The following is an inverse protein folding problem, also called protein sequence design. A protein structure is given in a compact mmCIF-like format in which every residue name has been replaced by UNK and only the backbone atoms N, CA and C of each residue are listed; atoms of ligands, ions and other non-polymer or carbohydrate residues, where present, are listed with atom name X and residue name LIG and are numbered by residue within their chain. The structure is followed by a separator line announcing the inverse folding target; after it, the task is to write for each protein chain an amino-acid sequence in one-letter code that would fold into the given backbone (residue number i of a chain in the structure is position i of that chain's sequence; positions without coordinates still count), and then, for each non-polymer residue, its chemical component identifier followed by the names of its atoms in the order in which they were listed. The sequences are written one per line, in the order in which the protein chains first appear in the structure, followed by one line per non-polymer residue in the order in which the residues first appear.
data_IF_941195779929
#
_entry.id   IF_941195779929
#
_cell.length_a   1.000
_cell.length_b   1.000
_cell.length_c   1.000
_cell.angle_alpha   90.00
_cell.angle_beta   90.00
_cell.angle_gamma   90.00
#
_symmetry.space_group_name_H-M   'P 1'
#
loop_
_entity.id
_entity.type
_entity.pdbx_description
1 polymer ?
#
# COMPACT_ATOMS: atom_id res chain seq x y z
N UNK A 1 0.82 2.11 16.02
CA UNK A 1 1.62 0.76 15.72
C UNK A 1 1.75 0.94 13.91
N UNK A 2 2.88 0.37 13.65
CA UNK A 2 3.04 0.86 12.37
C UNK A 2 2.30 -0.22 11.68
N UNK A 3 1.84 -0.92 10.32
CA UNK A 3 1.36 -1.50 9.71
C UNK A 3 1.89 -2.06 8.06
N UNK A 4 2.39 -2.90 7.50
CA UNK A 4 2.92 -2.90 6.37
C UNK A 4 1.69 -3.58 5.70
N UNK A 5 1.26 -2.96 4.34
CA UNK A 5 -0.07 -3.49 4.30
C UNK A 5 0.74 -3.40 2.12
N UNK A 6 0.26 -4.57 1.66
CA UNK A 6 0.62 -5.23 0.40
C UNK A 6 -0.86 -5.78 -0.32
N UNK A 7 -1.32 -5.13 -1.79
CA UNK A 7 -2.23 -5.67 -1.71
C UNK A 7 -1.86 -5.57 -3.24
N UNK A 8 -2.74 -6.95 -4.01
CA UNK A 8 -2.28 -7.30 -5.22
C UNK A 8 -3.76 -7.20 -6.03
N UNK A 9 -4.04 -6.59 -7.07
CA UNK A 9 -5.04 -6.10 -8.35
C UNK A 9 -4.67 -6.36 -9.68
N UNK A 10 -6.05 -6.85 -10.39
CA UNK A 10 -5.66 -6.65 -12.10
C UNK A 10 -6.01 -5.10 -12.41
N UNK A 11 -5.25 -4.28 -13.26
CA UNK A 11 -5.69 -3.15 -13.47
C UNK A 11 -5.75 -3.03 -15.39
N UNK A 12 -6.95 -2.53 -15.85
CA UNK A 12 -6.27 -3.03 -17.31
C UNK A 12 -5.85 -4.01 -17.98
N UNK A 13 -6.07 -5.19 -17.73
CA UNK A 13 -5.46 -6.70 -18.31
C UNK A 13 -4.02 -6.49 -17.60
N UNK A 14 -3.54 -5.74 -16.76
CA UNK A 14 -2.09 -5.71 -16.44
C UNK A 14 -1.93 -6.06 -14.30
N UNK A 15 -1.60 -6.96 -13.96
CA UNK A 15 -1.48 -7.19 -12.86
C UNK A 15 -0.59 -6.46 -11.67
N UNK A 16 -1.01 -5.78 -10.94
CA UNK A 16 -0.28 -4.79 -10.19
C UNK A 16 0.28 -5.65 -8.77
N UNK A 17 1.22 -5.11 -7.94
CA UNK A 17 1.51 -5.32 -6.53
C UNK A 17 1.65 -3.78 -6.53
N UNK A 18 0.85 -3.16 -5.01
CA UNK A 18 0.73 -2.03 -4.43
C UNK A 18 1.22 -2.34 -2.87
N UNK A 19 2.52 -2.26 -2.22
CA UNK A 19 2.79 -2.01 -0.89
C UNK A 19 2.93 -0.78 -0.19
N UNK A 20 2.42 0.02 0.75
CA UNK A 20 2.50 0.84 1.65
C UNK A 20 2.61 0.64 3.04
N UNK A 21 3.17 1.76 3.90
CA UNK A 21 3.20 1.40 5.11
C UNK A 21 2.57 2.25 5.57
N UNK A 22 1.20 2.52 6.28
CA UNK A 22 0.44 2.63 7.08
C UNK A 22 0.97 3.09 9.22
N UNK A 23 1.32 4.52 9.28
CA UNK A 23 1.40 4.38 10.68
C UNK A 23 0.28 5.50 11.55
N UNK A 24 -0.46 4.71 12.25
CA UNK A 24 -1.38 5.33 13.21
C UNK A 24 -0.57 6.06 14.35
N UNK A 25 -1.20 7.55 13.91
CA UNK A 25 -0.51 8.19 15.16
C UNK A 25 -1.84 9.34 16.02
N UNK A 26 -1.92 9.58 17.13
CA UNK A 26 -2.57 10.33 17.29
C UNK A 26 -4.58 10.39 16.71
N UNK A 27 -4.78 9.57 16.30
CA UNK A 27 -6.45 9.12 15.65
C UNK A 27 -5.76 9.55 14.16
N UNK A 28 -5.05 9.95 13.80
CA UNK A 28 -4.78 9.88 12.35
C UNK A 28 -3.93 9.20 11.60
N UNK A 29 -4.21 8.53 10.34
CA UNK A 29 -3.34 7.25 9.92
C UNK A 29 -2.50 8.42 8.56
N UNK A 30 -1.31 7.87 8.89
CA UNK A 30 -0.76 8.53 7.54
C UNK A 30 -0.14 7.29 7.05
N UNK A 31 -0.26 7.13 5.79
CA UNK A 31 0.17 6.07 4.69
C UNK A 31 1.45 6.68 3.91
N UNK A 32 2.60 6.03 4.03
CA UNK A 32 3.65 6.52 3.43
C UNK A 32 4.54 5.13 2.80
N UNK A 33 5.62 5.74 1.74
CA UNK A 33 6.32 4.62 1.36
C UNK A 33 5.69 3.70 0.33
N UNK A 34 4.43 4.13 -0.38
CA UNK A 34 3.43 3.88 -1.68
C UNK A 34 4.17 3.36 -2.86
N UNK A 35 4.62 2.40 -2.78
CA UNK A 35 5.42 1.85 -4.30
C UNK A 35 3.61 0.74 -5.08
N UNK A 36 3.55 1.06 -6.09
CA UNK A 36 2.98 0.19 -6.85
C UNK A 36 4.30 -0.66 -8.22
N UNK A 37 4.03 -1.58 -8.60
CA UNK A 37 5.23 -2.35 -9.08
C UNK A 37 3.80 -3.11 -10.48
N UNK A 38 4.13 -3.34 -11.43
CA UNK A 38 3.83 -4.28 -12.47
C UNK A 38 4.09 -5.39 -12.49
N UNK A 39 3.59 -7.19 -12.27
CA UNK A 39 4.03 -8.10 -12.62
C UNK A 39 3.05 -8.84 -13.20
#
# INVERSE_FOLDING_TARGET
MLKHHITKYYENGKKYAEAWIQLNLLRKSFCFSRRKIEI
#
